data_IF_163403260295
#
_entry.id   IF_163403260295
#
_cell.length_a   1.000
_cell.length_b   1.000
_cell.length_c   1.000
_cell.angle_alpha   90.00
_cell.angle_beta   90.00
_cell.angle_gamma   90.00
#
_symmetry.space_group_name_H-M   'P 1'
#
loop_
_entity.id
_entity.type
_entity.pdbx_description
1 polymer ?
#
# COMPACT_ATOMS: atom_id res chain seq x y z
N UNK A 1 -6.92 21.43 23.60
CA UNK A 1 -7.52 20.04 23.26
C UNK A 1 -6.69 19.10 22.55
N UNK A 2 -6.93 18.38 23.16
CA UNK A 2 -6.17 16.96 22.42
C UNK A 2 -6.54 16.49 20.97
N UNK A 3 -5.57 16.25 20.40
CA UNK A 3 -5.49 15.51 18.93
C UNK A 3 -7.02 14.53 18.70
N UNK A 4 -8.06 14.64 18.06
CA UNK A 4 -9.29 14.14 18.15
C UNK A 4 -8.98 12.68 17.56
N UNK A 5 -10.02 11.71 18.13
CA UNK A 5 -9.57 10.03 17.19
C UNK A 5 -10.01 10.35 15.52
N UNK A 6 -9.67 9.26 14.71
CA UNK A 6 -9.88 8.72 13.56
C UNK A 6 -10.83 8.75 12.95
N UNK A 7 -12.02 8.12 14.03
CA UNK A 7 -13.07 7.79 13.84
C UNK A 7 -14.00 9.84 13.83
N UNK A 8 -13.83 10.70 15.28
CA UNK A 8 -13.95 11.84 14.90
C UNK A 8 -13.38 13.09 13.72
N UNK A 9 -12.45 12.39 12.61
CA UNK A 9 -12.12 13.27 11.59
C UNK A 9 -12.87 12.57 10.47
N UNK A 10 -13.16 10.80 10.12
CA UNK A 10 -13.47 10.57 9.83
C UNK A 10 -15.48 11.06 9.78
N UNK A 11 -15.86 11.30 10.89
CA UNK A 11 -17.20 11.74 10.99
C UNK A 11 -17.31 12.96 10.36
N UNK A 12 -15.81 14.00 10.36
CA UNK A 12 -16.51 15.25 9.68
C UNK A 12 -16.54 14.90 8.39
N UNK A 13 -15.48 14.29 7.58
CA UNK A 13 -15.50 14.30 6.10
C UNK A 13 -16.51 13.29 5.31
N UNK A 14 -17.26 12.77 6.33
CA UNK A 14 -18.36 11.54 5.86
C UNK A 14 -19.41 12.46 4.39
N UNK A 15 -19.67 13.68 4.32
CA UNK A 15 -19.89 14.16 2.84
C UNK A 15 -19.18 14.10 1.98
N UNK A 16 -17.54 14.38 2.24
CA UNK A 16 -16.63 14.54 1.35
C UNK A 16 -16.38 13.37 0.35
N UNK A 17 -16.50 12.55 1.60
CA UNK A 17 -15.82 10.77 1.29
C UNK A 17 -17.17 10.28 0.08
N UNK A 18 -18.47 10.16 0.87
CA UNK A 18 -19.54 10.16 -0.02
C UNK A 18 -19.31 10.67 -1.69
N UNK A 19 -18.98 11.76 -2.01
CA UNK A 19 -18.71 12.30 -3.33
C UNK A 19 -17.49 11.65 -3.85
N UNK A 20 -16.64 11.22 -2.92
CA UNK A 20 -15.75 10.53 -3.44
C UNK A 20 -16.16 9.44 -3.82
N UNK A 21 -17.02 8.88 -3.54
CA UNK A 21 -17.55 7.51 -3.78
C UNK A 21 -16.61 6.64 -2.98
N UNK A 22 -16.28 6.50 -1.87
CA UNK A 22 -15.71 5.80 -0.91
C UNK A 22 -16.41 5.32 0.22
N UNK A 23 -16.00 3.67 0.11
CA UNK A 23 -16.72 2.88 0.89
C UNK A 23 -16.77 3.17 1.79
N UNK A 24 -17.20 3.25 3.20
CA UNK A 24 -16.91 3.91 4.88
C UNK A 24 -17.04 2.43 5.56
N UNK A 25 -17.24 1.35 4.61
CA UNK A 25 -16.89 -0.54 5.58
C UNK A 25 -15.64 -0.35 4.96
N UNK A 26 -15.00 -0.08 4.34
CA UNK A 26 -13.25 -0.51 4.01
C UNK A 26 -12.70 1.02 3.74
N UNK A 27 -11.81 0.85 5.45
CA UNK A 27 -11.23 2.24 5.05
C UNK A 27 -9.94 2.06 4.49
N UNK A 28 -9.72 3.42 3.49
CA UNK A 28 -8.28 3.59 2.68
C UNK A 28 -8.07 5.04 2.94
N UNK A 29 -6.28 4.80 2.16
CA UNK A 29 -5.73 5.93 2.57
C UNK A 29 -7.11 7.43 1.81
N UNK A 30 -6.79 8.49 1.92
CA UNK A 30 -7.80 9.55 1.45
C UNK A 30 -7.53 10.56 0.25
N UNK A 31 -5.83 10.03 0.40
CA UNK A 31 -5.02 10.41 -0.85
C UNK A 31 -5.16 9.58 -1.56
N UNK A 32 -4.12 8.20 -1.51
CA UNK A 32 -3.65 7.64 -2.70
C UNK A 32 -4.46 6.44 -2.88
N UNK A 33 -6.06 5.78 -1.60
CA UNK A 33 -6.71 4.68 -2.20
C UNK A 33 -6.27 3.80 -1.78
N UNK A 34 -5.05 3.45 -1.03
CA UNK A 34 -4.07 2.27 -0.47
C UNK A 34 -5.50 1.60 1.15
N UNK A 35 -5.63 0.61 0.62
CA UNK A 35 -6.11 -0.24 1.98
C UNK A 35 -5.66 -1.06 2.18
N UNK A 36 -5.84 -2.25 2.90
CA UNK A 36 -5.45 -2.93 3.95
C UNK A 36 -5.75 -4.40 3.57
N UNK A 37 -5.99 -4.76 2.34
CA UNK A 37 -6.84 -5.90 1.87
C UNK A 37 -8.09 -5.85 3.03
N UNK A 38 -8.52 -7.18 3.14
CA UNK A 38 -9.35 -7.47 4.14
C UNK A 38 -9.78 -7.52 5.72
N UNK A 39 -8.50 -7.07 6.32
CA UNK A 39 -8.60 -6.90 7.44
C UNK A 39 -8.70 -6.34 8.48
N UNK A 40 -9.60 -4.73 7.58
CA UNK A 40 -10.08 -3.93 8.26
C UNK A 40 -11.26 -3.86 7.27
N UNK A 41 -11.54 -4.22 6.13
CA UNK A 41 -12.91 -4.62 6.06
C UNK A 41 -14.11 -5.08 6.76
N UNK A 42 -15.50 -4.03 6.71
CA UNK A 42 -16.72 -5.04 7.45
C UNK A 42 -17.07 -5.62 6.93
N UNK A 43 -16.86 -7.29 6.28
CA UNK A 43 -17.56 -8.02 5.56
C UNK A 43 -19.26 -8.18 6.41
N UNK A 44 -19.89 -7.35 7.15
CA UNK A 44 -21.24 -7.33 7.74
C UNK A 44 -22.11 -6.33 6.80
N UNK A 45 -23.03 -7.07 6.39
CA UNK A 45 -23.80 -6.10 5.55
C UNK A 45 -24.63 -5.37 6.25
N UNK A 46 -24.70 -6.00 7.57
CA UNK A 46 -25.71 -4.88 8.13
C UNK A 46 -24.80 -4.16 9.14
N UNK A 47 -23.85 -3.84 8.92
CA UNK A 47 -22.89 -3.15 10.24
C UNK A 47 -23.46 -1.79 10.80
N UNK A 48 -23.64 -1.67 11.98
CA UNK A 48 -23.97 -0.62 12.71
C UNK A 48 -23.18 0.60 11.72
N UNK A 49 -23.87 2.11 11.72
CA UNK A 49 -22.90 3.12 12.01
C UNK A 49 -21.82 3.31 12.75
N UNK A 50 -22.23 2.43 14.12
CA UNK A 50 -21.27 3.00 15.34
C UNK A 50 -20.32 1.59 14.82
N UNK A 51 -20.41 0.79 14.40
CA UNK A 51 -19.46 -0.36 13.82
C UNK A 51 -18.29 0.30 12.57
N UNK A 52 -18.97 0.80 12.04
CA UNK A 52 -17.83 1.59 10.37
C UNK A 52 -17.63 2.84 11.13
N UNK A 53 -17.73 3.45 12.23
CA UNK A 53 -17.36 4.52 12.98
C UNK A 53 -15.96 4.26 13.59
N UNK A 54 -16.19 2.93 14.15
CA UNK A 54 -15.19 2.33 15.17
C UNK A 54 -13.87 1.70 14.80
N UNK A 55 -14.13 1.32 13.42
CA UNK A 55 -13.69 0.66 12.66
C UNK A 55 -12.32 1.59 11.76
N UNK A 56 -12.64 2.88 11.74
CA UNK A 56 -11.96 4.02 11.31
C UNK A 56 -10.59 4.57 12.28
N UNK A 57 -11.22 3.79 13.35
CA UNK A 57 -9.79 4.21 15.08
C UNK A 57 -8.74 3.11 14.74
N UNK A 58 -9.40 1.78 14.00
CA UNK A 58 -7.99 0.38 14.10
C UNK A 58 -7.64 0.64 13.23
N UNK A 59 -7.40 1.34 12.11
CA UNK A 59 -7.11 1.18 10.54
C UNK A 59 -5.75 1.94 11.02
N UNK A 60 -4.38 1.47 10.38
CA UNK A 60 -3.34 2.27 10.48
C UNK A 60 -3.42 3.67 9.81
N UNK A 61 -4.25 4.68 9.83
CA UNK A 61 -4.02 5.91 9.32
C UNK A 61 -3.03 6.50 10.06
N UNK A 62 -2.87 7.28 9.50
CA UNK A 62 -2.14 8.36 10.37
C UNK A 62 -2.91 9.85 10.46
N UNK A 63 -3.21 11.35 11.05
CA UNK A 63 -3.71 12.14 11.29
C UNK A 63 -2.52 13.14 10.72
N UNK A 64 -3.02 13.29 9.18
CA UNK A 64 -1.91 14.66 8.86
C UNK A 64 -3.14 15.93 8.65
N UNK A 65 -1.97 17.17 9.10
CA UNK A 65 -2.28 18.03 8.92
C UNK A 65 -2.37 18.93 7.21
N UNK A 66 -3.53 19.01 6.92
CA UNK A 66 -3.61 20.28 5.87
C UNK A 66 -3.10 21.37 5.77
N UNK A 67 -3.52 22.39 7.07
CA UNK A 67 -2.61 23.50 7.27
C UNK A 67 -1.12 22.84 8.49
N UNK A 68 0.08 22.93 7.93
CA UNK A 68 1.02 22.14 8.65
C UNK A 68 0.95 22.87 10.25
N UNK A 69 1.70 22.07 10.76
CA UNK A 69 1.50 23.03 12.48
C UNK A 69 2.23 23.53 12.87
N UNK A 70 3.71 23.93 11.79
CA UNK A 70 4.57 24.93 12.10
C UNK A 70 4.18 26.39 11.47
N UNK A 71 2.93 26.22 10.43
CA UNK A 71 2.25 27.80 10.06
C UNK A 71 0.91 27.58 11.00
N UNK A 72 0.80 27.17 12.03
CA UNK A 72 -0.41 27.19 12.88
C UNK A 72 -1.56 26.43 12.63
N UNK A 73 -1.09 25.34 12.30
CA UNK A 73 -2.42 24.49 11.83
C UNK A 73 -3.07 23.60 12.91
N UNK A 74 -4.53 23.42 13.05
CA UNK A 74 -4.88 23.39 14.26
C UNK A 74 -5.42 22.13 13.83
N UNK A 75 -5.47 21.33 15.55
CA UNK A 75 -5.98 20.04 15.26
C UNK A 75 -7.27 19.31 15.43
N UNK A 76 -7.98 20.68 14.88
CA UNK A 76 -9.68 20.47 14.50
C UNK A 76 -9.57 19.45 13.22
N UNK A 77 -10.73 19.09 13.30
CA UNK A 77 -11.46 17.91 12.64
C UNK A 77 -11.02 18.44 11.20
N UNK A 78 -11.83 19.46 10.56
CA UNK A 78 -11.83 20.33 9.12
C UNK A 78 -10.32 20.70 8.80
N UNK A 79 -9.16 20.30 9.60
CA UNK A 79 -7.54 21.07 9.11
C UNK A 79 -6.83 19.64 9.17
N UNK A 80 -7.56 18.46 9.27
CA UNK A 80 -6.68 16.88 9.73
C UNK A 80 -7.45 15.88 8.32
N UNK A 81 -6.67 15.39 7.98
CA UNK A 81 -6.47 14.09 7.15
C UNK A 81 -6.31 12.80 7.23
N UNK A 82 -6.81 11.61 6.91
CA UNK A 82 -6.20 10.77 7.40
C UNK A 82 -5.53 9.71 6.10
N UNK A 83 -4.43 9.80 6.44
CA UNK A 83 -3.43 9.18 5.44
C UNK A 83 -2.57 7.92 5.78
N UNK A 84 -2.23 7.03 4.82
CA UNK A 84 -1.63 6.23 4.80
C UNK A 84 0.01 6.55 5.46
N UNK A 85 1.11 6.17 6.18
CA UNK A 85 2.42 6.72 6.13
C UNK A 85 3.39 6.68 4.94
N UNK A 86 3.29 6.43 4.04
CA UNK A 86 3.93 6.90 3.14
C UNK A 86 3.32 8.21 2.40
N UNK A 87 2.35 8.20 2.35
CA UNK A 87 1.55 9.79 1.99
C UNK A 87 2.10 10.74 2.91
N UNK A 88 1.47 10.26 3.98
CA UNK A 88 1.79 11.04 5.40
C UNK A 88 3.54 11.99 5.20
N UNK A 89 4.50 10.99 4.90
CA UNK A 89 5.71 11.00 5.31
C UNK A 89 6.18 12.41 3.60
N UNK A 90 5.42 11.86 2.67
CA UNK A 90 5.47 12.48 1.07
C UNK A 90 4.82 14.00 1.64
N UNK A 91 3.65 14.35 2.86
CA UNK A 91 2.99 14.90 2.38
C UNK A 91 3.37 16.87 2.48
N UNK A 92 3.07 17.70 1.35
CA UNK A 92 3.48 19.06 1.38
C UNK A 92 3.48 19.68 2.93
N UNK A 93 4.71 20.13 3.55
CA UNK A 93 4.24 21.22 4.66
C UNK A 93 3.73 22.68 4.10
N UNK A 94 2.38 22.90 4.42
CA UNK A 94 1.78 23.88 3.16
C UNK A 94 1.05 25.08 4.07
N UNK A 95 0.84 26.26 4.19
CA UNK A 95 -0.40 27.07 4.28
C UNK A 95 -1.90 27.01 3.51
N UNK A 96 -1.69 26.13 2.28
CA UNK A 96 -2.94 26.71 1.72
C UNK A 96 -3.15 24.60 1.37
N UNK A 97 -4.45 25.11 1.56
CA UNK A 97 -5.66 23.75 1.62
C UNK A 97 -5.22 23.40 0.36
N UNK A 98 -5.57 24.66 -0.57
CA UNK A 98 -5.98 24.01 -2.15
C UNK A 98 -4.78 23.20 -2.80
N UNK A 99 -3.58 23.97 -2.09
CA UNK A 99 -2.08 22.76 -2.95
C UNK A 99 -2.32 21.90 -2.81
N UNK A 100 -2.36 21.07 -0.94
CA UNK A 100 -2.88 19.89 -0.27
C UNK A 100 -4.09 19.28 -0.94
N UNK A 101 -4.64 19.66 -1.08
CA UNK A 101 -5.69 19.02 -2.16
C UNK A 101 -5.50 18.60 -3.37
N UNK A 102 -5.04 19.40 -4.49
CA UNK A 102 -4.35 19.53 -5.70
C UNK A 102 -3.15 18.49 -5.46
N UNK A 103 -2.17 18.29 -4.37
CA UNK A 103 -1.53 17.21 -3.81
C UNK A 103 -2.11 15.71 -4.31
N UNK A 104 -3.05 15.37 -3.22
CA UNK A 104 -4.01 14.37 -3.20
C UNK A 104 -4.77 14.15 -3.97
N UNK A 105 -5.08 14.82 -4.91
CA UNK A 105 -5.84 14.22 -5.89
C UNK A 105 -5.21 13.37 -7.04
N UNK A 106 -3.58 13.58 -6.66
CA UNK A 106 -2.13 12.85 -7.79
C UNK A 106 -1.72 12.15 -7.22
N UNK A 107 -2.25 11.60 -5.72
CA UNK A 107 -1.92 10.37 -5.38
C UNK A 107 -2.52 8.73 -5.67
N UNK A 108 -1.76 7.91 -6.02
CA UNK A 108 -2.49 6.79 -6.48
C UNK A 108 -1.44 5.32 -5.87
N UNK A 109 -2.30 4.83 -5.44
CA UNK A 109 -1.41 3.68 -4.83
C UNK A 109 -0.75 2.65 -5.86
N UNK A 110 -1.68 2.49 -6.67
CA UNK A 110 -1.70 1.21 -7.76
C UNK A 110 -0.27 1.40 -8.27
N UNK A 111 -0.84 3.01 -8.95
CA UNK A 111 0.62 3.48 -9.62
C UNK A 111 1.81 3.45 -9.22
N UNK A 112 1.94 3.77 -8.08
CA UNK A 112 2.92 3.98 -7.18
C UNK A 112 4.05 2.43 -7.09
N UNK A 113 3.04 1.30 -6.70
CA UNK A 113 3.01 0.26 -6.39
C UNK A 113 3.91 -0.60 -7.56
N UNK A 114 3.13 -0.30 -8.59
CA UNK A 114 3.56 -0.65 -10.05
C UNK A 114 4.79 0.09 -10.55
N UNK A 115 4.88 1.30 -10.48
CA UNK A 115 6.58 1.97 -10.79
C UNK A 115 7.37 1.58 -9.65
N UNK A 116 7.10 1.17 -8.23
CA UNK A 116 8.32 0.23 -7.41
C UNK A 116 8.12 -0.81 -8.12
N UNK A 117 7.48 -2.03 -8.15
CA UNK A 117 7.51 -3.26 -8.72
C UNK A 117 8.56 -3.29 -10.07
N UNK A 118 8.76 -2.49 -10.87
CA UNK A 118 8.96 -2.15 -12.97
C UNK A 118 9.82 -2.00 -12.20
N UNK A 119 10.65 -1.28 -11.77
CA UNK A 119 12.13 -0.52 -11.04
C UNK A 119 13.06 -2.11 -10.70
N UNK A 120 12.00 -2.47 -9.38
CA UNK A 120 12.83 -3.91 -9.19
C UNK A 120 12.76 -4.85 -10.56
N UNK A 121 12.11 -5.06 -11.13
CA UNK A 121 12.33 -5.72 -12.29
C UNK A 121 13.05 -6.09 -13.21
N UNK A 122 13.50 -4.54 -13.56
CA UNK A 122 14.57 -3.82 -14.42
C UNK A 122 16.06 -3.94 -13.39
N UNK A 123 15.57 -3.91 -12.25
CA UNK A 123 17.41 -4.05 -11.40
C UNK A 123 17.72 -4.86 -11.62
N UNK A 124 17.04 -6.26 -11.70
CA UNK A 124 17.14 -7.87 -12.14
C UNK A 124 17.04 -8.30 -13.41
N UNK A 125 17.30 -7.23 -14.41
CA UNK A 125 16.51 -7.38 -15.92
C UNK A 125 15.98 -8.02 -16.42
N UNK A 126 14.83 -8.14 -15.68
CA UNK A 126 13.45 -9.08 -16.16
C UNK A 126 12.94 -8.75 -17.07
N UNK A 127 12.70 -7.56 -17.63
CA UNK A 127 12.09 -6.77 -18.24
C UNK A 127 11.58 -7.44 -19.90
N UNK A 128 12.03 -8.62 -19.97
CA UNK A 128 11.77 -9.33 -21.34
C UNK A 128 11.03 -10.47 -20.69
N UNK A 129 11.13 -10.70 -19.35
CA UNK A 129 10.20 -11.77 -18.27
C UNK A 129 8.93 -11.41 -18.05
N UNK A 130 8.41 -10.38 -18.09
CA UNK A 130 7.55 -9.82 -17.33
C UNK A 130 6.26 -10.91 -17.24
N UNK A 131 5.79 -11.48 -18.47
CA UNK A 131 4.85 -12.38 -19.51
C UNK A 131 5.20 -13.66 -18.20
N UNK A 132 6.08 -14.49 -18.25
CA UNK A 132 6.59 -15.39 -17.58
C UNK A 132 6.62 -14.75 -15.76
N UNK A 133 6.84 -14.09 -15.18
CA UNK A 133 6.48 -13.42 -14.00
C UNK A 133 4.91 -13.37 -13.78
N UNK A 134 3.85 -12.64 -14.65
CA UNK A 134 3.12 -12.77 -14.53
C UNK A 134 2.25 -14.54 -14.03
N UNK A 135 2.60 -14.96 -14.89
CA UNK A 135 1.96 -16.53 -14.83
C UNK A 135 2.58 -17.23 -13.43
N UNK A 136 3.93 -16.99 -13.31
CA UNK A 136 4.37 -17.58 -12.09
C UNK A 136 3.91 -17.04 -10.11
N UNK A 137 3.24 -15.45 -10.44
CA UNK A 137 3.00 -15.16 -9.20
C UNK A 137 1.55 -15.05 -9.10
N UNK A 138 0.33 -15.83 -10.36
CA UNK A 138 -0.88 -16.28 -10.51
C UNK A 138 -1.09 -17.43 -10.34
N UNK A 139 0.41 -18.48 -10.21
CA UNK A 139 0.24 -19.42 -9.64
C UNK A 139 0.56 -20.00 -8.27
N UNK A 140 -0.36 -20.16 -7.85
CA UNK A 140 -0.78 -20.42 -6.26
C UNK A 140 -0.06 -21.46 -5.49
N UNK A 141 0.48 -22.21 -6.09
CA UNK A 141 1.40 -23.31 -6.07
C UNK A 141 3.28 -23.11 -5.82
N UNK A 142 3.45 -22.14 -6.97
CA UNK A 142 4.60 -21.96 -7.30
C UNK A 142 5.10 -20.52 -6.66
N UNK A 143 3.88 -19.43 -5.82
CA UNK A 143 4.05 -18.88 -4.99
C UNK A 143 4.67 -19.13 -3.72
N UNK A 144 3.29 -19.94 -3.45
CA UNK A 144 3.67 -20.46 -2.31
C UNK A 144 4.97 -20.90 -1.54
N UNK A 145 5.55 -21.87 -3.07
CA UNK A 145 7.15 -22.23 -2.89
C UNK A 145 8.31 -21.41 -2.66
N UNK A 146 7.71 -19.92 -3.37
CA UNK A 146 8.86 -18.77 -3.67
C UNK A 146 8.66 -18.06 -2.27
N UNK A 147 7.66 -17.95 -1.64
CA UNK A 147 7.67 -17.71 -0.21
C UNK A 147 8.09 -18.45 0.86
N UNK A 148 8.38 -19.43 1.02
CA UNK A 148 8.74 -20.22 1.55
C UNK A 148 10.51 -19.88 1.69
N UNK A 149 10.97 -19.36 0.83
CA UNK A 149 12.31 -19.04 0.73
C UNK A 149 12.41 -17.31 0.88
N UNK A 150 11.81 -16.85 1.32
CA UNK A 150 11.79 -15.43 1.68
C UNK A 150 12.23 -14.89 3.35
N UNK A 151 13.11 -14.29 2.95
CA UNK A 151 13.98 -13.71 4.36
C UNK A 151 12.76 -12.25 4.93
N UNK A 152 12.91 -12.14 5.96
CA UNK A 152 11.89 -11.07 6.21
C UNK A 152 13.58 -9.71 6.79
N UNK A 153 12.80 -8.53 6.12
CA UNK A 153 13.64 -7.24 6.71
C UNK A 153 13.60 -6.70 7.68
N UNK A 154 14.01 -6.51 8.47
CA UNK A 154 13.97 -5.85 9.70
C UNK A 154 14.20 -3.58 8.98
N UNK A 155 13.00 -3.13 9.33
CA UNK A 155 13.18 -1.76 8.26
C UNK A 155 14.24 -1.36 9.73
N UNK A 156 15.15 -0.76 9.13
CA UNK A 156 15.52 1.12 10.29
C UNK A 156 14.73 1.75 10.57
N UNK A 157 13.76 2.37 10.04
CA UNK A 157 12.68 3.23 10.14
C UNK A 157 11.40 2.60 11.07
N UNK A 158 11.70 1.96 11.93
CA UNK A 158 11.02 1.32 12.42
C UNK A 158 9.32 1.09 12.16
N UNK A 159 9.23 0.55 10.72
CA UNK A 159 8.43 -0.25 10.04
C UNK A 159 7.74 -2.01 10.29
N UNK A 160 8.83 -2.50 11.48
CA UNK A 160 8.93 -3.91 11.62
C UNK A 160 9.43 -4.83 11.02
N UNK A 161 9.36 -5.69 10.85
CA UNK A 161 9.59 -6.87 10.09
C UNK A 161 8.75 -6.84 8.68
N UNK A 162 9.46 -6.83 7.28
CA UNK A 162 8.61 -6.51 5.78
C UNK A 162 9.57 -7.21 5.10
N UNK A 163 8.84 -8.30 4.32
CA UNK A 163 9.11 -8.34 2.94
C UNK A 163 9.03 -6.90 2.35
N UNK A 164 10.46 -6.60 1.60
CA UNK A 164 10.55 -5.77 0.32
C UNK A 164 10.18 -6.54 -1.16
N UNK A 165 9.58 -5.05 -1.67
CA UNK A 165 9.25 -5.89 -3.30
C UNK A 165 10.76 -6.08 -3.74
N UNK A 166 11.64 -5.48 -3.46
CA UNK A 166 13.16 -5.78 -3.97
C UNK A 166 13.95 -7.66 -3.35
N UNK A 167 13.12 -7.80 -2.04
CA UNK A 167 13.04 -9.20 -1.83
C UNK A 167 12.58 -10.22 -2.60
N UNK A 168 11.17 -9.59 -2.92
CA UNK A 168 10.43 -10.76 -3.61
C UNK A 168 10.49 -10.91 -5.11
N UNK A 169 11.03 -9.79 -5.72
CA UNK A 169 11.52 -9.77 -7.37
C UNK A 169 13.25 -10.76 -7.04
N UNK A 170 13.93 -10.69 -5.90
CA UNK A 170 14.91 -11.27 -6.01
C UNK A 170 14.89 -12.52 -5.79
N UNK A 171 13.54 -13.39 -5.04
CA UNK A 171 13.24 -14.35 -4.79
C UNK A 171 13.11 -14.92 -6.57
N UNK A 172 12.02 -14.39 -7.06
CA UNK A 172 11.32 -15.06 -8.82
C UNK A 172 12.55 -14.73 -9.44
N UNK A 173 13.65 -13.70 -9.22
CA UNK A 173 14.40 -14.05 -10.33
C UNK A 173 15.52 -15.77 -9.87
N UNK A 174 15.53 -15.78 -8.48
CA UNK A 174 15.85 -16.78 -8.63
C UNK A 174 15.98 -17.88 -8.80
N UNK A 175 14.49 -18.30 -8.87
CA UNK A 175 13.46 -19.46 -9.10
C UNK A 175 13.66 -19.68 -10.58
N UNK A 176 13.34 -18.14 -11.82
CA UNK A 176 13.62 -18.80 -12.81
C UNK A 176 14.96 -18.99 -13.31
N UNK A 177 16.20 -18.63 -12.67
CA UNK A 177 17.56 -19.24 -12.67
C UNK A 177 17.77 -20.38 -12.36
N UNK A 178 16.74 -21.20 -11.75
CA UNK A 178 16.68 -22.68 -11.28
C UNK A 178 15.94 -23.13 -12.33
N UNK A 179 14.76 -22.51 -13.13
CA UNK A 179 14.28 -23.16 -14.08
C UNK A 179 15.00 -23.62 -14.69
N UNK A 180 15.61 -22.29 -15.88
CA UNK A 180 16.63 -21.93 -17.12
C UNK A 180 17.68 -22.94 -16.82
N UNK A 181 18.41 -23.28 -15.95
CA UNK A 181 19.36 -24.16 -15.69
C UNK A 181 18.60 -25.93 -15.47
N UNK A 182 17.35 -26.55 -14.96
CA UNK A 182 16.87 -27.48 -15.22
C UNK A 182 16.47 -27.98 -16.52
N UNK A 183 15.96 -26.79 -17.15
CA UNK A 183 15.55 -27.09 -18.98
C UNK A 183 17.04 -27.60 -19.69
N UNK A 184 17.94 -26.82 -19.46
CA UNK A 184 19.30 -26.66 -20.13
C UNK A 184 20.12 -28.66 -19.84
N UNK A 185 19.51 -28.82 -18.81
CA UNK A 185 20.49 -30.25 -18.00
C UNK A 185 19.29 -31.25 -18.67
N UNK A 186 17.89 -31.33 -18.94
CA UNK A 186 17.17 -32.37 -19.50
C UNK A 186 17.42 -32.31 -21.11
N UNK A 187 17.56 -31.06 -21.52
CA UNK A 187 18.40 -30.96 -22.92
C UNK A 187 19.25 -31.71 -23.52
N UNK A 188 20.42 -31.56 -22.49
CA UNK A 188 22.03 -31.93 -22.64
C UNK A 188 21.75 -33.86 -22.48
N UNK A 189 20.70 -33.92 -21.63
CA UNK A 189 20.51 -35.61 -21.75
C UNK A 189 19.50 -36.48 -22.61
N UNK A 190 19.02 -35.50 -23.38
CA UNK A 190 18.06 -35.91 -24.27
C UNK A 190 18.98 -36.05 -25.48
N UNK A 191 19.88 -35.45 -25.63
CA UNK A 191 21.01 -35.48 -26.96
C UNK A 191 21.78 -36.68 -26.91
N UNK A 192 22.27 -37.29 -25.63
CA UNK A 192 23.47 -38.46 -25.45
C UNK A 192 22.56 -40.07 -24.89
#
# INVERSE_FOLDING_TARGET
MGMPSKSKIFEYWMNWLDKKGIDWGEPCCWACGRFWEDKYDLKKPHATREEIIKNWDNVPLQRCHIIAKQFDGTDEPSNLFLMCRDCHDKAPNTRSVEAFLIWTEKQNWYENFRDEVMKEIKNFGLEDRVEELNEIIANKEIKDKISENLGVHMNQNGKGAQITISTYISALYGYLEEQDKLKVFQEGNNLG
#
